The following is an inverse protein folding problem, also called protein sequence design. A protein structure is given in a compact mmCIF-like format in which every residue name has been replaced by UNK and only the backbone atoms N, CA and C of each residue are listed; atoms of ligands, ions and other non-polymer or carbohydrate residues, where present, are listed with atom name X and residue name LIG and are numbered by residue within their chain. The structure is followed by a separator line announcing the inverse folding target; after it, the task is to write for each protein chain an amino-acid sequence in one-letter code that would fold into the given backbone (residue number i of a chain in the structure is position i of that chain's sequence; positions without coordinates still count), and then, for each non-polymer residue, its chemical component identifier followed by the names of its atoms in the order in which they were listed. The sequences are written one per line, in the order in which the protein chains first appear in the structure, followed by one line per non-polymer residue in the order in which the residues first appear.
data_IF_685420103226
#
_entry.id   IF_685420103226
#
_cell.length_a   1.000
_cell.length_b   1.000
_cell.length_c   1.000
_cell.angle_alpha   90.00
_cell.angle_beta   90.00
_cell.angle_gamma   90.00
#
_symmetry.space_group_name_H-M   'P 1'
#
loop_
_entity.id
_entity.type
_entity.pdbx_description
1 polymer ?
#
# COMPACT_ATOMS: atom_id res chain seq x y z
N UNK A 1 -14.32 -12.03 16.66
CA UNK A 1 -14.08 -11.55 15.45
C UNK A 1 -12.68 -11.11 15.43
N UNK A 2 -12.17 -11.61 14.39
CA UNK A 2 -10.55 -10.82 14.04
C UNK A 2 -10.94 -9.73 13.19
N UNK A 3 -10.41 -8.60 13.63
CA UNK A 3 -10.17 -7.67 12.90
C UNK A 3 -9.60 -7.71 11.46
N UNK A 4 -10.10 -8.24 10.36
CA UNK A 4 -9.74 -8.34 9.10
C UNK A 4 -9.02 -7.22 8.46
N UNK A 5 -9.56 -5.67 9.20
CA UNK A 5 -8.70 -4.50 8.57
C UNK A 5 -7.84 -4.37 7.56
N UNK A 6 -7.87 -4.04 6.73
CA UNK A 6 -6.22 -3.78 5.68
C UNK A 6 -6.26 -2.87 6.37
N UNK A 7 -4.67 -2.68 6.57
CA UNK A 7 -3.48 -1.62 7.48
C UNK A 7 -2.54 -0.98 6.24
N UNK A 8 -2.07 -1.72 5.51
CA UNK A 8 -1.31 -1.43 4.48
C UNK A 8 -1.49 -1.95 3.05
N UNK A 9 -1.03 -0.89 1.86
CA UNK A 9 -0.51 -1.54 0.71
C UNK A 9 0.92 -1.63 0.42
N UNK A 10 1.12 -2.62 0.13
CA UNK A 10 2.53 -2.66 0.19
C UNK A 10 3.59 -2.71 -2.13
N UNK A 11 4.43 -2.79 -1.68
CA UNK A 11 4.51 -2.94 -2.92
C UNK A 11 4.63 -1.80 -4.20
N UNK A 12 4.01 -0.82 -3.78
CA UNK A 12 3.23 -0.24 -4.51
C UNK A 12 4.12 0.83 -5.85
N UNK A 13 3.58 1.08 -7.12
CA UNK A 13 4.00 1.97 -7.86
C UNK A 13 3.31 3.44 -7.95
N UNK A 14 3.90 4.59 -7.64
CA UNK A 14 2.83 5.36 -7.78
C UNK A 14 2.80 6.10 -9.09
N UNK A 15 1.82 6.65 -10.40
CA UNK A 15 2.67 7.50 -11.50
C UNK A 15 3.27 8.69 -10.92
N UNK A 16 4.65 9.24 -11.34
CA UNK A 16 5.51 10.10 -11.69
C UNK A 16 6.51 10.31 -10.32
N UNK A 17 6.56 8.66 -9.21
CA UNK A 17 7.29 8.62 -8.47
C UNK A 17 8.23 7.42 -8.71
N UNK A 18 9.31 7.53 -8.71
CA UNK A 18 10.77 6.30 -8.77
C UNK A 18 10.36 5.21 -7.48
N UNK A 19 10.79 4.17 -7.67
CA UNK A 19 10.89 3.09 -6.51
C UNK A 19 9.41 2.11 -6.14
N UNK A 20 9.07 2.03 -4.83
CA UNK A 20 8.33 1.15 -4.76
C UNK A 20 7.98 2.01 -3.42
N UNK A 21 6.87 1.96 -2.89
CA UNK A 21 5.62 2.49 -1.50
C UNK A 21 5.00 1.57 -1.10
N UNK A 22 5.03 2.18 0.02
CA UNK A 22 3.92 1.67 1.04
C UNK A 22 3.14 3.01 1.48
N UNK A 23 1.42 2.83 1.08
CA UNK A 23 0.59 3.26 1.98
C UNK A 23 0.00 2.59 3.40
N UNK A 24 0.00 4.09 3.99
CA UNK A 24 -0.50 3.06 5.68
C UNK A 24 -2.12 3.64 5.77
N UNK A 25 -2.82 2.62 6.24
CA UNK A 25 -4.47 2.92 6.52
C UNK A 25 -4.94 2.82 7.78
N UNK A 26 -5.47 3.59 8.27
CA UNK A 26 -6.23 3.99 9.73
C UNK A 26 -7.28 4.40 9.89
N UNK A 27 -8.58 3.70 10.19
CA UNK A 27 -9.48 4.08 10.56
C UNK A 27 -10.80 5.17 8.87
N UNK A 28 -10.27 3.81 7.79
CA UNK A 28 -11.00 4.33 6.19
C UNK A 28 -9.76 5.18 5.77
N UNK A 29 -9.18 5.56 6.44
CA UNK A 29 -8.10 6.85 5.55
C UNK A 29 -6.75 6.30 5.31
N UNK A 30 -6.04 6.86 4.62
CA UNK A 30 -4.51 7.32 4.73
C UNK A 30 -3.63 8.34 5.36
N UNK A 31 -3.38 7.28 6.59
CA UNK A 31 -2.68 7.58 7.70
C UNK A 31 -1.10 8.41 6.98
N UNK A 32 -0.41 7.47 6.06
CA UNK A 32 0.59 7.64 5.94
C UNK A 32 1.29 6.95 4.33
N UNK A 33 2.53 7.71 3.80
CA UNK A 33 2.88 7.11 2.38
C UNK A 33 4.34 7.18 2.68
N UNK A 34 4.92 6.13 2.44
CA UNK A 34 5.92 5.63 2.79
C UNK A 34 7.21 5.33 1.73
N UNK A 35 8.15 5.61 1.38
CA UNK A 35 9.17 4.92 0.44
C UNK A 35 9.72 3.90 0.82
N UNK A 36 9.60 2.17 0.10
CA UNK A 36 10.24 1.51 0.24
C UNK A 36 11.57 1.32 -0.26
N UNK A 37 12.73 0.43 0.40
CA UNK A 37 14.14 1.01 0.08
C UNK A 37 14.33 -0.78 -1.07
N UNK A 38 12.78 -1.53 -0.99
CA UNK A 38 12.94 -2.59 -2.07
C UNK A 38 11.51 -3.74 -1.43
N UNK A 39 11.44 -4.55 -2.17
CA UNK A 39 10.21 -5.86 -2.21
C UNK A 39 9.91 -5.68 -0.34
N UNK A 40 8.99 -5.94 0.07
CA UNK A 40 8.35 -6.15 1.39
C UNK A 40 7.53 -7.45 1.20
N UNK A 41 7.93 -8.32 2.60
CA UNK A 41 7.23 -9.64 2.28
C UNK A 41 5.83 -9.25 2.83
N UNK A 42 4.52 -10.26 2.17
CA UNK A 42 3.38 -10.09 2.25
C UNK A 42 2.89 -10.47 3.80
N UNK A 43 2.13 -9.74 4.90
CA UNK A 43 1.30 -10.07 5.73
C UNK A 43 0.37 -9.67 6.54
N UNK A 44 0.04 -10.51 7.20
CA UNK A 44 -1.69 -10.32 7.34
C UNK A 44 -1.92 -8.73 7.76
N UNK A 45 -3.14 -8.92 7.24
CA UNK A 45 -3.44 -7.10 6.94
C UNK A 45 -3.23 -5.91 6.19
N UNK A 46 -2.25 -6.81 5.21
CA UNK A 46 -1.18 -5.79 4.07
C UNK A 46 -2.16 -6.86 2.75
N UNK A 47 -2.43 -5.66 1.91
CA UNK A 47 -2.67 -5.95 0.80
C UNK A 47 -1.10 -5.65 -0.42
N UNK A 48 -0.44 -6.94 -0.75
CA UNK A 48 0.32 -6.48 -1.82
C UNK A 48 -0.11 -5.95 -3.07
N UNK A 49 0.78 -4.92 -3.67
CA UNK A 49 0.00 -4.28 -4.72
C UNK A 49 0.83 -4.96 -5.99
N UNK A 50 1.99 -6.16 -5.35
CA UNK A 50 2.79 -6.87 -6.17
C UNK A 50 3.83 -6.05 -7.50
N UNK A 51 4.05 -5.11 -6.83
CA UNK A 51 5.16 -3.76 -8.00
C UNK A 51 3.44 -3.14 -8.83
N UNK A 52 2.47 -3.53 -9.22
CA UNK A 52 1.71 -2.80 -9.53
C UNK A 52 1.33 -1.20 -9.64
N UNK A 53 0.86 -0.42 -10.17
CA UNK A 53 0.22 0.54 -10.19
C UNK A 53 -0.94 1.26 -9.34
N UNK A 54 -0.46 1.63 -7.89
CA UNK A 54 -1.68 2.42 -7.28
C UNK A 54 -2.12 4.18 -7.71
N UNK A 55 -3.53 4.23 -8.17
CA UNK A 55 -3.60 5.12 -8.54
C UNK A 55 -5.42 5.27 -7.97
N UNK A 56 -5.54 6.48 -7.86
CA UNK A 56 -6.96 6.66 -7.48
C UNK A 56 -8.06 6.41 -8.11
N UNK A 57 -9.30 5.77 -7.90
CA UNK A 57 -10.54 5.52 -8.90
C UNK A 57 -10.30 6.71 -10.19
N UNK A 58 -10.95 5.32 -11.78
CA UNK A 58 -11.44 6.25 -12.39
C UNK A 58 -12.35 6.79 -12.57
N UNK A 59 -12.83 8.28 -13.21
CA UNK A 59 -14.23 8.99 -13.67
C UNK A 59 -14.13 8.62 -15.37
#
# INVERSE_FOLDING_TARGET
MSNNALQTIINARLPGEEGLWQIHLQDGKISAIDAQSGVMPITENSLDAEQGLVIPPFV
#
